data_IF_910457700109
#
_entry.id   IF_910457700109
#
_cell.length_a   1.000
_cell.length_b   1.000
_cell.length_c   1.000
_cell.angle_alpha   90.00
_cell.angle_beta   90.00
_cell.angle_gamma   90.00
#
_symmetry.space_group_name_H-M   'P 1'
#
loop_
_entity.id
_entity.type
_entity.pdbx_description
1 polymer ?
#
# COMPACT_ATOMS: atom_id res chain seq x y z
N UNK A 1 17.34 1.08 -6.50
CA UNK A 1 15.74 1.23 -6.55
C UNK A 1 15.33 -0.73 -6.73
N UNK A 2 14.39 -1.05 -6.00
CA UNK A 2 14.19 -1.97 -6.24
C UNK A 2 13.37 -2.12 -7.96
N UNK A 3 13.25 -3.19 -8.52
CA UNK A 3 12.38 -3.39 -9.49
C UNK A 3 11.71 -4.82 -9.79
N UNK A 4 10.61 -4.87 -10.02
CA UNK A 4 10.12 -6.70 -10.49
C UNK A 4 8.78 -6.73 -11.04
N UNK A 5 8.68 -7.41 -12.08
CA UNK A 5 7.60 -7.73 -12.94
C UNK A 5 6.76 -8.73 -11.49
N UNK A 6 5.32 -8.35 -11.54
CA UNK A 6 4.66 -8.90 -10.52
C UNK A 6 4.33 -10.74 -11.34
N UNK A 7 4.02 -11.46 -10.59
CA UNK A 7 4.18 -13.07 -10.82
C UNK A 7 3.38 -13.36 -10.92
N UNK A 8 2.01 -12.21 -10.74
CA UNK A 8 0.20 -12.63 -10.89
C UNK A 8 0.04 -12.20 -11.53
N UNK A 9 0.14 -10.69 -12.11
CA UNK A 9 -0.64 -9.96 -13.12
C UNK A 9 0.26 -9.06 -14.02
N UNK A 10 1.51 -9.85 -13.96
CA UNK A 10 2.64 -9.11 -15.02
C UNK A 10 3.37 -8.08 -15.30
N UNK A 11 2.37 -6.95 -14.07
CA UNK A 11 2.61 -5.32 -13.69
C UNK A 11 4.33 -5.34 -13.61
N UNK A 12 4.95 -4.17 -14.13
CA UNK A 12 6.09 -3.97 -13.85
C UNK A 12 5.88 -2.87 -12.35
N UNK A 13 7.33 -2.99 -11.75
CA UNK A 13 6.88 -2.25 -10.36
C UNK A 13 8.14 -1.82 -9.97
N UNK A 14 8.24 -0.41 -9.01
CA UNK A 14 9.53 0.08 -8.82
C UNK A 14 9.38 0.62 -8.01
N UNK A 15 10.50 1.09 -6.85
CA UNK A 15 10.04 1.24 -6.00
C UNK A 15 9.72 0.85 -4.53
N UNK A 16 8.96 -0.17 -4.94
CA UNK A 16 8.09 -0.94 -3.86
C UNK A 16 7.86 -2.69 -4.00
N UNK A 17 7.69 -3.31 -2.49
CA UNK A 17 7.83 -4.68 -2.55
C UNK A 17 6.58 -5.38 -2.53
N UNK A 18 5.66 -5.05 -2.93
CA UNK A 18 4.01 -5.37 -3.32
C UNK A 18 3.66 -4.78 -4.62
N UNK A 19 3.01 -5.90 -5.60
CA UNK A 19 2.59 -5.39 -6.80
C UNK A 19 1.31 -4.23 -6.62
N UNK A 20 1.28 -2.94 -7.45
CA UNK A 20 0.58 -1.43 -7.00
C UNK A 20 -0.62 -1.86 -7.92
N UNK A 21 -1.48 -2.94 -8.00
CA UNK A 21 -2.41 -3.71 -8.90
C UNK A 21 -3.22 -4.85 -7.86
N UNK A 22 -2.40 -5.76 -7.48
CA UNK A 22 -3.14 -6.70 -6.59
C UNK A 22 -2.11 -7.10 -5.78
N UNK A 23 -1.25 -6.50 -5.04
CA UNK A 23 -0.65 -6.56 -3.94
C UNK A 23 0.01 -7.72 -3.13
N UNK A 24 0.09 -8.49 -4.64
CA UNK A 24 1.27 -9.78 -4.89
C UNK A 24 2.60 -9.25 -4.46
N UNK A 25 2.99 -9.83 -3.21
CA UNK A 25 4.61 -9.16 -2.81
C UNK A 25 5.90 -9.93 -4.15
N UNK A 26 6.52 -8.93 -4.15
CA UNK A 26 7.96 -9.11 -4.82
C UNK A 26 8.61 -10.18 -4.56
N UNK A 27 9.11 -11.53 -5.22
CA UNK A 27 9.88 -12.47 -4.60
C UNK A 27 11.02 -12.17 -3.66
N UNK A 28 11.75 -10.96 -3.67
CA UNK A 28 12.69 -10.35 -2.64
C UNK A 28 12.24 -9.76 -1.63
N UNK A 29 10.77 -9.64 -1.75
CA UNK A 29 9.86 -8.67 -0.62
C UNK A 29 10.98 -8.97 0.50
N UNK A 30 10.61 -8.31 2.00
CA UNK A 30 11.02 -8.19 3.26
C UNK A 30 9.90 -8.09 4.00
N UNK A 31 9.89 -8.57 5.09
CA UNK A 31 8.42 -7.60 6.39
C UNK A 31 8.68 -6.21 6.06
N UNK A 32 10.48 -5.60 6.43
CA UNK A 32 10.25 -4.31 6.24
C UNK A 32 10.03 -3.21 5.15
N UNK A 33 10.44 -4.03 4.22
CA UNK A 33 10.02 -3.51 2.72
C UNK A 33 8.37 -3.62 2.11
N UNK A 34 7.47 -4.58 2.78
CA UNK A 34 6.24 -4.51 2.78
C UNK A 34 5.98 -3.91 3.00
N UNK A 35 6.17 -3.58 4.69
CA UNK A 35 5.78 -2.22 5.79
C UNK A 35 5.60 -1.15 5.47
N UNK A 36 7.18 -0.84 4.48
CA UNK A 36 7.52 0.37 3.86
C UNK A 36 6.45 0.61 2.94
N UNK A 37 6.34 -0.15 2.29
CA UNK A 37 5.40 -0.09 0.85
C UNK A 37 3.81 0.16 1.13
N UNK A 38 3.40 -0.74 2.56
CA UNK A 38 2.06 -0.13 2.95
C UNK A 38 1.90 0.99 3.38
N UNK A 39 2.86 1.38 4.32
CA UNK A 39 2.68 2.84 4.78
C UNK A 39 2.65 4.02 3.55
N UNK A 40 3.48 3.47 2.12
CA UNK A 40 3.16 4.65 1.24
C UNK A 40 1.80 4.49 0.44
N UNK A 41 1.11 3.28 0.89
CA UNK A 41 0.00 3.36 0.00
C UNK A 41 -1.34 3.70 1.43
N UNK A 42 -1.05 3.80 2.22
CA UNK A 42 -2.13 4.40 3.55
C UNK A 42 -2.21 5.77 3.00
N UNK A 43 -0.59 6.41 3.08
CA UNK A 43 -0.14 8.03 2.81
C UNK A 43 -0.93 8.35 1.41
N UNK A 44 -0.94 7.67 0.40
CA UNK A 44 -1.22 7.74 -0.29
C UNK A 44 -2.98 7.95 -0.79
N UNK A 45 -3.04 6.91 -0.21
CA UNK A 45 -4.99 7.11 0.07
C UNK A 45 -5.46 7.91 0.91
N UNK A 46 -4.60 8.29 1.89
CA UNK A 46 -5.11 9.52 3.03
C UNK A 46 -4.69 11.05 2.50
N UNK A 47 -4.15 11.14 1.70
CA UNK A 47 -3.75 12.14 0.30
C UNK A 47 -5.01 12.38 -0.34
N UNK A 48 -5.79 11.35 -1.22
CA UNK A 48 -6.37 11.21 -2.07
C UNK A 48 -7.96 11.52 -1.29
N UNK A 49 -8.05 11.04 -0.05
CA UNK A 49 -9.27 10.97 1.06
C UNK A 49 -9.60 12.52 1.15
N UNK A 50 -8.61 13.38 1.64
CA UNK A 50 -8.48 14.91 1.30
C UNK A 50 -9.31 15.48 0.22
N UNK A 51 -8.46 15.01 -0.83
CA UNK A 51 -8.97 15.97 -2.38
C UNK A 51 -10.30 15.25 -2.19
N UNK A 52 -10.59 14.42 -2.05
CA UNK A 52 -11.93 13.96 -2.21
C UNK A 52 -12.92 14.60 -1.53
N UNK A 53 -12.68 14.53 -0.26
CA UNK A 53 -13.87 15.27 0.67
C UNK A 53 -13.33 17.21 0.78
N UNK A 54 -12.34 17.38 0.23
CA UNK A 54 -12.70 19.07 -0.54
C UNK A 54 -13.50 18.93 -1.19
N UNK A 55 -13.70 17.97 -2.66
CA UNK A 55 -14.55 18.53 -3.34
C UNK A 55 -15.60 18.07 -3.12
N UNK A 56 -16.41 17.40 -2.29
CA UNK A 56 -17.47 17.49 -1.49
C UNK A 56 -18.29 15.58 -1.77
N UNK A 57 -17.35 14.98 -2.35
CA UNK A 57 -17.44 13.76 -2.54
C UNK A 57 -17.24 12.62 -1.33
N UNK A 58 -18.10 12.79 -0.89
CA UNK A 58 -17.64 12.26 0.98
C UNK A 58 -17.96 10.80 1.12
N UNK A 59 -18.73 10.23 0.00
CA UNK A 59 -18.79 8.67 -0.04
C UNK A 59 -17.62 7.84 -0.56
N UNK A 60 -16.90 8.70 -1.56
CA UNK A 60 -15.24 8.24 -1.88
C UNK A 60 -14.56 8.39 -0.84
N UNK A 61 -14.42 9.96 -0.23
CA UNK A 61 -13.56 9.84 1.03
C UNK A 61 -13.56 9.20 2.16
N UNK A 62 -15.33 8.58 2.62
CA UNK A 62 -14.95 7.03 3.17
C UNK A 62 -14.69 6.12 2.93
N UNK A 63 -14.45 6.20 1.74
CA UNK A 63 -13.95 5.19 1.46
C UNK A 63 -12.91 4.61 1.42
N UNK A 64 -12.26 5.60 0.87
CA UNK A 64 -10.65 5.97 1.27
C UNK A 64 -9.99 5.91 2.29
N UNK A 65 -10.63 6.82 3.88
CA UNK A 65 -10.56 6.23 4.55
C UNK A 65 -9.93 5.27 5.16
N UNK A 66 -11.26 4.18 4.99
CA UNK A 66 -11.15 2.69 5.11
C UNK A 66 -10.21 2.13 4.66
N UNK A 67 -10.05 2.61 3.45
CA UNK A 67 -8.43 1.74 2.59
C UNK A 67 -7.17 2.42 2.86
N UNK A 68 -6.79 3.76 3.55
CA UNK A 68 -6.19 3.89 4.32
C UNK A 68 -5.30 3.01 5.57
N UNK A 69 -6.41 3.04 6.54
CA UNK A 69 -6.92 2.35 7.45
C UNK A 69 -6.38 0.97 7.96
N UNK A 70 -6.59 0.00 6.27
CA UNK A 70 -6.60 -1.31 6.30
C UNK A 70 -4.60 -1.81 5.80
N UNK A 71 -4.33 -0.17 5.09
CA UNK A 71 -2.88 -0.19 4.59
C UNK A 71 -1.89 -0.16 6.20
N UNK A 72 -2.40 0.75 6.86
CA UNK A 72 -1.62 1.26 8.34
C UNK A 72 -2.10 -0.19 9.06
N UNK A 73 -2.99 -1.50 9.00
CA UNK A 73 -3.02 -2.54 9.65
C UNK A 73 -2.09 -3.51 9.33
N UNK A 74 -2.47 -3.28 8.30
CA UNK A 74 -0.94 -4.78 7.15
C UNK A 74 0.20 -3.98 7.38
N UNK A 75 0.80 -2.54 7.47
CA UNK A 75 1.81 -2.37 7.94
C UNK A 75 2.50 -2.51 9.33
N UNK A 76 1.37 -2.59 10.12
CA UNK A 76 1.32 -2.93 11.75
C UNK A 76 1.87 -4.50 11.61
N UNK A 77 1.20 -4.88 11.14
CA UNK A 77 1.17 -6.37 11.08
C UNK A 77 2.59 -7.16 10.64
N UNK A 78 2.79 -6.26 9.49
CA UNK A 78 4.24 -6.69 8.67
C UNK A 78 5.58 -6.28 9.96
N UNK A 79 5.34 -5.18 10.29
CA UNK A 79 6.22 -4.75 11.39
C UNK A 79 6.62 -5.66 12.58
N UNK A 80 5.30 -6.13 13.32
CA UNK A 80 5.27 -7.27 14.25
C UNK A 80 5.90 -8.55 13.92
N UNK A 81 5.58 -8.94 12.76
CA UNK A 81 6.16 -10.15 12.03
C UNK A 81 7.65 -9.67 11.39
N UNK A 82 8.31 -8.96 11.54
CA UNK A 82 9.44 -8.68 11.13
C UNK A 82 10.27 -8.36 12.67
N UNK A 83 9.78 -8.17 13.58
CA UNK A 83 10.59 -8.17 14.51
C UNK A 83 11.09 -9.48 15.64
N UNK A 84 10.36 -10.01 14.97
CA UNK A 84 11.29 -11.62 15.41
C UNK A 84 11.80 -12.18 14.66
#
# INVERSE_FOLDING_TARGET
MRRFRCVACGIPNTGRDSCKICDTASPTATPGGLAATALADAGAARALQVEEAERGNHELASHLSRVSDDHLDDALALRRVGAT
#
